data_IF_710222559560
#
_entry.id   IF_710222559560
#
_cell.length_a   1.000
_cell.length_b   1.000
_cell.length_c   1.000
_cell.angle_alpha   90.00
_cell.angle_beta   90.00
_cell.angle_gamma   90.00
#
_symmetry.space_group_name_H-M   'P 1'
#
loop_
_entity.id
_entity.type
_entity.pdbx_description
1 polymer ?
#
# COMPACT_ATOMS: atom_id res chain seq x y z
N UNK A 1 -15.12 12.98 -2.25
CA UNK A 1 -14.73 12.59 -3.26
C UNK A 1 -14.93 14.11 -3.89
N UNK A 2 -13.90 14.51 -5.04
CA UNK A 2 -14.08 15.36 -5.23
C UNK A 2 -14.61 14.90 -6.79
N UNK A 3 -15.70 14.98 -6.75
CA UNK A 3 -16.40 14.21 -8.18
C UNK A 3 -16.29 13.02 -8.83
N UNK A 4 -15.16 12.27 -8.46
CA UNK A 4 -14.81 11.08 -8.69
C UNK A 4 -15.67 9.78 -8.15
N UNK A 5 -16.18 8.86 -9.35
CA UNK A 5 -16.58 7.48 -8.72
C UNK A 5 -15.35 6.59 -8.13
N UNK A 6 -15.48 6.14 -7.28
CA UNK A 6 -14.22 5.59 -6.20
C UNK A 6 -14.81 3.91 -6.35
N UNK A 7 -13.90 2.88 -6.69
CA UNK A 7 -13.73 1.44 -6.24
C UNK A 7 -13.15 0.81 -5.14
N UNK A 8 -13.54 0.19 -4.43
CA UNK A 8 -13.08 -0.25 -3.38
C UNK A 8 -12.98 -1.88 -3.35
N UNK A 9 -12.13 -2.72 -3.44
CA UNK A 9 -11.77 -4.04 -3.22
C UNK A 9 -11.49 -4.39 -1.33
N UNK A 10 -12.09 -5.34 -1.25
CA UNK A 10 -12.41 -6.09 0.28
C UNK A 10 -11.89 -7.20 0.21
N UNK A 11 -10.86 -7.92 0.94
CA UNK A 11 -10.60 -9.18 1.41
C UNK A 11 -11.68 -10.35 1.71
N UNK A 12 -12.48 -10.98 1.13
CA UNK A 12 -13.46 -11.94 1.41
C UNK A 12 -14.64 -11.39 2.47
N UNK A 13 -15.86 -11.80 2.83
CA UNK A 13 -16.51 -12.13 3.31
C UNK A 13 -17.60 -10.52 2.64
N UNK A 14 -19.16 -10.48 2.72
CA UNK A 14 -20.10 -9.61 2.73
C UNK A 14 -20.47 -8.70 3.40
N UNK A 15 -21.11 -7.29 2.81
CA UNK A 15 -20.98 -5.48 3.54
C UNK A 15 -21.02 -6.14 5.13
N UNK A 16 -21.62 -7.34 5.35
CA UNK A 16 -22.01 -7.50 6.47
C UNK A 16 -20.99 -8.09 7.63
N UNK A 17 -20.64 -9.28 7.11
CA UNK A 17 -19.32 -9.42 7.55
C UNK A 17 -17.88 -8.54 8.32
N UNK A 18 -17.63 -7.77 7.56
CA UNK A 18 -17.04 -6.49 7.79
C UNK A 18 -17.56 -5.28 8.15
N UNK A 19 -17.54 -4.82 9.36
CA UNK A 19 -18.22 -3.08 9.73
C UNK A 19 -17.55 -2.17 8.47
N UNK A 20 -17.95 -2.03 7.56
CA UNK A 20 -17.39 -0.88 6.33
C UNK A 20 -18.08 0.33 6.34
N UNK A 21 -18.67 0.83 8.05
CA UNK A 21 -19.76 2.12 7.86
C UNK A 21 -18.67 3.36 7.84
N UNK A 22 -17.41 2.86 8.31
CA UNK A 22 -16.43 4.11 7.78
C UNK A 22 -16.21 4.52 6.60
N UNK A 23 -16.36 3.41 6.10
CA UNK A 23 -16.13 3.80 4.52
C UNK A 23 -17.42 4.37 3.28
N UNK A 24 -18.58 3.72 4.17
CA UNK A 24 -20.10 3.77 3.71
C UNK A 24 -20.32 4.74 4.10
N UNK A 25 -19.98 5.58 5.00
CA UNK A 25 -20.49 6.67 5.56
C UNK A 25 -20.34 8.43 5.30
N UNK A 26 -18.66 7.98 4.25
CA UNK A 26 -18.29 9.32 3.87
C UNK A 26 -18.97 10.11 2.73
N UNK A 27 -19.14 11.30 2.80
CA UNK A 27 -19.78 12.31 1.95
C UNK A 27 -19.37 11.45 0.46
N UNK A 28 -21.05 11.31 -0.15
CA UNK A 28 -21.26 10.71 -1.17
C UNK A 28 -20.32 9.43 -1.74
N UNK A 29 -20.32 8.90 -0.91
CA UNK A 29 -20.26 7.40 -0.99
C UNK A 29 -21.56 6.75 -1.43
N UNK A 30 -22.88 6.82 -0.78
CA UNK A 30 -23.75 6.02 -1.63
C UNK A 30 -24.13 6.49 -2.94
N UNK A 31 -23.41 7.28 -3.60
CA UNK A 31 -23.66 7.89 -4.90
C UNK A 31 -22.14 7.47 -6.05
N UNK A 32 -21.11 7.47 -5.07
CA UNK A 32 -19.78 7.66 -5.62
C UNK A 32 -18.73 6.19 -5.53
N UNK A 33 -19.36 5.35 -4.28
CA UNK A 33 -18.31 4.13 -4.11
C UNK A 33 -19.06 3.18 -4.23
N UNK A 34 -17.99 2.53 -4.56
CA UNK A 34 -19.08 0.54 -5.43
C UNK A 34 -17.56 -0.33 -4.70
N UNK A 35 -18.13 -1.11 -3.89
CA UNK A 35 -17.60 -2.58 -3.23
C UNK A 35 -17.32 -3.81 -3.26
N UNK A 36 -16.20 -4.20 -3.96
CA UNK A 36 -15.98 -5.51 -4.46
C UNK A 36 -15.40 -6.68 -3.29
N UNK A 37 -15.99 -7.84 -3.48
CA UNK A 37 -14.96 -8.52 -2.77
C UNK A 37 -13.83 -9.11 -3.82
N UNK A 38 -12.62 -9.35 -3.41
CA UNK A 38 -11.29 -9.82 -4.12
C UNK A 38 -10.79 -10.02 -2.94
N UNK A 39 -9.37 -11.12 -3.83
CA UNK A 39 -8.62 -11.55 -2.69
C UNK A 39 -7.29 -11.77 -3.61
N UNK A 40 -6.16 -11.50 -3.08
CA UNK A 40 -4.66 -11.38 -3.24
C UNK A 40 -4.19 -13.20 -3.54
N UNK A 41 -5.05 -13.82 -3.02
CA UNK A 41 -4.28 -14.86 -3.55
C UNK A 41 -5.42 -15.87 -4.94
N UNK A 42 -6.59 -15.11 -5.14
CA UNK A 42 -7.28 -15.22 -6.52
C UNK A 42 -7.34 -13.60 -7.34
N UNK A 43 -5.83 -13.66 -8.05
CA UNK A 43 -6.37 -12.17 -9.20
C UNK A 43 -7.24 -12.03 -9.82
N UNK A 44 -7.68 -13.17 -9.94
CA UNK A 44 -8.82 -12.99 -11.04
C UNK A 44 -10.02 -11.93 -10.48
N UNK A 45 -10.02 -12.19 -9.26
CA UNK A 45 -11.20 -11.77 -8.42
C UNK A 45 -11.86 -10.32 -8.55
N UNK A 46 -10.05 -9.66 -9.27
CA UNK A 46 -9.70 -8.05 -9.31
C UNK A 46 -10.80 -7.99 -10.41
N UNK A 47 -10.94 -9.08 -11.36
CA UNK A 47 -11.14 -8.06 -13.10
C UNK A 47 -12.61 -7.35 -12.98
N UNK A 48 -13.50 -7.33 -12.44
CA UNK A 48 -14.97 -6.64 -12.34
C UNK A 48 -14.73 -5.08 -11.62
N UNK A 49 -13.83 -5.21 -10.73
CA UNK A 49 -13.19 -4.22 -9.90
C UNK A 49 -12.55 -3.02 -10.98
N UNK A 50 -11.71 -3.60 -11.45
CA UNK A 50 -10.63 -2.86 -12.45
C UNK A 50 -10.92 -2.74 -13.37
N UNK A 51 -12.29 -2.81 -14.25
CA UNK A 51 -13.15 -3.11 -15.42
C UNK A 51 -13.55 -1.76 -15.50
N UNK A 52 -13.00 -0.85 -16.56
CA UNK A 52 -13.87 0.56 -17.34
C UNK A 52 -12.96 1.43 -15.81
N UNK A 53 -12.18 1.31 -15.28
CA UNK A 53 -11.05 2.07 -14.41
C UNK A 53 -10.16 2.51 -15.46
N UNK A 54 -9.83 4.04 -14.98
CA UNK A 54 -8.73 4.80 -15.88
C UNK A 54 -7.49 4.66 -14.82
N UNK A 55 -7.55 4.18 -13.64
CA UNK A 55 -6.23 4.59 -12.45
C UNK A 55 -6.55 3.49 -11.64
N UNK A 56 -5.47 2.59 -10.76
CA UNK A 56 -5.56 1.85 -9.82
C UNK A 56 -4.62 1.84 -9.00
N UNK A 57 -5.00 1.72 -7.71
CA UNK A 57 -4.43 2.21 -6.34
C UNK A 57 -4.13 0.73 -5.44
N UNK A 58 -2.81 0.69 -5.94
CA UNK A 58 -2.38 -0.52 -4.35
C UNK A 58 -1.92 -0.37 -3.38
N UNK A 59 -3.16 0.14 -2.06
CA UNK A 59 -2.58 0.43 -1.18
C UNK A 59 -2.46 -1.27 -0.21
N UNK A 60 -2.60 -2.22 -0.70
CA UNK A 60 -2.59 -3.39 -0.09
C UNK A 60 -1.42 -3.63 0.48
N UNK A 61 -1.01 -3.76 1.65
CA UNK A 61 -0.29 -5.62 2.36
C UNK A 61 -0.65 -5.61 3.24
N UNK A 62 -0.38 -7.16 2.71
CA UNK A 62 -0.95 -8.06 4.49
C UNK A 62 0.67 -8.05 5.44
N UNK A 63 0.18 -7.54 6.34
CA UNK A 63 1.08 -7.02 7.89
C UNK A 63 1.12 -7.97 8.46
N UNK A 64 2.43 -8.79 8.46
CA UNK A 64 2.70 -9.39 9.56
C UNK A 64 3.95 -9.52 10.41
N UNK A 65 3.87 -8.12 11.50
CA UNK A 65 4.57 -7.54 12.25
C UNK A 65 5.47 -8.32 13.69
N UNK A 66 4.95 -9.36 13.12
CA UNK A 66 4.91 -10.65 13.98
C UNK A 66 5.72 -11.41 14.17
N UNK A 67 6.28 -12.04 12.53
CA UNK A 67 6.85 -13.01 12.20
C UNK A 67 6.18 -14.38 12.84
N UNK A 68 4.64 -14.52 12.50
CA UNK A 68 3.98 -15.47 12.50
C UNK A 68 3.86 -16.39 11.32
N UNK A 69 4.39 -15.61 10.29
CA UNK A 69 4.46 -17.04 9.23
C UNK A 69 5.72 -16.51 8.25
N UNK A 70 6.47 -17.39 8.04
CA UNK A 70 7.70 -17.44 7.79
C UNK A 70 7.75 -16.49 6.58
N UNK A 71 9.15 -15.86 6.30
CA UNK A 71 9.31 -14.94 5.55
C UNK A 71 8.73 -15.05 3.97
N UNK A 72 9.65 -15.96 3.38
CA UNK A 72 8.99 -16.96 2.31
C UNK A 72 7.71 -17.38 1.93
N UNK A 73 6.60 -17.32 2.42
CA UNK A 73 5.36 -17.51 2.50
C UNK A 73 4.86 -16.30 2.32
N UNK A 74 5.02 -15.11 3.25
CA UNK A 74 4.75 -13.82 3.16
C UNK A 74 5.02 -13.02 1.72
N UNK A 75 6.36 -13.01 1.37
CA UNK A 75 6.79 -12.57 0.03
C UNK A 75 6.36 -13.04 -1.03
N UNK A 76 6.11 -14.27 -1.01
CA UNK A 76 5.25 -15.48 -2.28
C UNK A 76 4.03 -14.87 -2.15
N UNK A 77 3.16 -14.72 -1.00
CA UNK A 77 1.82 -14.06 -1.15
C UNK A 77 1.64 -12.98 -1.38
N UNK A 78 2.35 -11.50 -0.95
CA UNK A 78 2.61 -10.26 -1.85
C UNK A 78 2.89 -10.02 -2.92
N UNK A 79 3.82 -11.01 -3.46
CA UNK A 79 4.49 -11.02 -5.10
C UNK A 79 3.81 -11.29 -5.64
N UNK A 80 2.56 -12.61 -5.94
CA UNK A 80 1.97 -13.22 -6.27
C UNK A 80 0.51 -12.65 -6.55
N UNK A 81 0.50 -12.00 -5.19
CA UNK A 81 -0.94 -11.18 -5.26
C UNK A 81 -0.62 -10.05 -6.05
N UNK A 82 0.48 -9.17 -5.90
CA UNK A 82 0.74 -7.84 -6.38
C UNK A 82 0.63 -7.85 -7.82
N UNK A 83 1.88 -9.21 -8.49
CA UNK A 83 2.16 -9.35 -9.45
C UNK A 83 0.55 -9.74 -10.76
N UNK A 84 -0.46 -10.36 -9.83
CA UNK A 84 -1.77 -11.07 -9.86
C UNK A 84 -2.68 -9.69 -10.54
N UNK A 85 -2.58 -8.92 -9.94
CA UNK A 85 -3.26 -7.80 -9.79
C UNK A 85 -2.76 -6.63 -10.96
N UNK A 86 -1.43 -6.90 -11.44
CA UNK A 86 -1.09 -6.91 -12.59
C UNK A 86 -0.87 -7.13 -13.34
N UNK A 87 -1.30 -8.68 -14.17
CA UNK A 87 -1.78 -9.10 -15.06
C UNK A 87 -2.87 -8.69 -15.12
N UNK A 88 -4.31 -8.37 -13.96
CA UNK A 88 -5.31 -8.20 -14.14
C UNK A 88 -5.72 -6.89 -15.11
N UNK A 89 -4.71 -5.70 -14.60
CA UNK A 89 -4.69 -4.48 -15.40
C UNK A 89 -4.21 -4.63 -16.43
N UNK A 90 -3.52 -5.53 -17.22
CA UNK A 90 -3.00 -5.53 -18.82
C UNK A 90 -4.41 -6.03 -19.97
N UNK A 91 -5.19 -6.26 -19.17
CA UNK A 91 -6.78 -7.23 -20.19
C UNK A 91 -7.32 -5.59 -19.93
N UNK A 92 -6.77 -4.62 -18.97
CA UNK A 92 -7.97 -3.37 -19.22
C UNK A 92 -7.91 -2.54 -20.47
N UNK A 93 -8.82 -2.04 -20.96
CA UNK A 93 -8.87 -1.18 -22.09
C UNK A 93 -8.61 0.53 -21.74
N UNK A 94 -8.68 0.69 -20.79
CA UNK A 94 -9.32 2.07 -19.89
C UNK A 94 -8.35 2.21 -19.12
N UNK A 95 -7.45 1.87 -18.54
CA UNK A 95 -6.43 1.82 -17.62
C UNK A 95 -5.09 3.09 -17.98
N UNK A 96 -5.21 3.69 -17.57
CA UNK A 96 -3.77 4.55 -17.74
C UNK A 96 -3.26 4.63 -17.00
N UNK A 97 -2.78 4.36 -15.45
CA UNK A 97 -1.97 4.39 -14.53
C UNK A 97 -2.26 3.64 -13.41
N UNK A 98 -1.07 2.95 -12.89
CA UNK A 98 -1.35 2.36 -11.71
C UNK A 98 -0.46 2.75 -10.49
N UNK A 99 -1.04 3.03 -9.37
CA UNK A 99 0.04 3.45 -8.31
C UNK A 99 0.31 2.29 -7.29
N UNK A 100 1.56 2.08 -6.69
CA UNK A 100 1.68 0.83 -6.04
C UNK A 100 2.03 2.16 -4.55
N UNK A 101 1.47 1.58 -3.32
CA UNK A 101 1.97 2.28 -2.17
C UNK A 101 2.88 1.39 -2.05
N UNK A 102 4.43 1.62 -1.94
CA UNK A 102 5.98 1.30 -1.56
C UNK A 102 5.72 1.17 0.26
N UNK A 103 7.12 1.73 0.32
CA UNK A 103 7.30 1.97 1.58
C UNK A 103 8.62 2.15 1.96
N UNK A 104 8.91 3.49 2.34
CA UNK A 104 10.71 3.91 3.20
C UNK A 104 11.86 2.54 3.49
N UNK A 105 10.70 1.61 3.76
CA UNK A 105 11.76 0.12 4.44
C UNK A 105 12.07 -0.75 2.79
N UNK A 106 11.71 -0.34 1.45
CA UNK A 106 12.37 -0.81 0.50
C UNK A 106 13.81 0.04 0.14
N UNK A 107 13.67 1.47 0.92
CA UNK A 107 15.37 2.22 0.41
C UNK A 107 16.04 2.42 1.39
N UNK A 108 15.47 2.23 2.97
CA UNK A 108 16.35 2.41 3.72
C UNK A 108 17.31 1.49 4.37
N UNK A 109 17.47 0.64 3.94
CA UNK A 109 18.20 -0.76 5.03
C UNK A 109 18.89 -1.15 4.05
N UNK A 110 19.92 -0.25 3.54
CA UNK A 110 20.92 -0.88 2.98
C UNK A 110 22.40 -1.23 3.19
N UNK A 111 22.33 -1.21 4.49
CA UNK A 111 23.50 -1.25 5.24
C UNK A 111 24.84 -0.51 5.15
N UNK A 112 24.62 0.82 4.82
CA UNK A 112 25.71 2.02 4.62
C UNK A 112 24.82 3.43 5.88
N UNK A 113 26.07 4.10 6.03
CA UNK A 113 25.90 5.41 6.65
C UNK A 113 25.60 6.07 6.23
N UNK A 114 24.42 7.00 5.59
CA UNK A 114 23.93 7.63 4.62
C UNK A 114 22.53 8.45 5.48
N UNK A 115 22.70 9.60 5.64
CA UNK A 115 21.82 10.91 6.28
C UNK A 115 20.58 11.16 4.86
N UNK A 116 20.89 11.38 3.64
CA UNK A 116 20.01 11.43 3.07
C UNK A 116 20.20 10.16 1.76
N UNK A 117 18.30 10.55 1.34
CA UNK A 117 18.77 8.65 0.47
C UNK A 117 16.75 9.58 -0.23
N UNK A 118 17.07 8.98 -1.74
CA UNK A 118 16.50 8.88 -2.78
C UNK A 118 16.07 8.24 -3.06
N UNK A 119 14.48 8.33 -4.26
CA UNK A 119 14.56 6.98 -5.17
C UNK A 119 15.59 6.08 -5.74
N UNK A 120 17.21 6.53 -6.20
CA UNK A 120 18.06 5.57 -6.50
C UNK A 120 18.24 4.86 -5.73
N UNK A 121 18.17 4.59 -4.50
CA UNK A 121 18.41 3.44 -3.33
C UNK A 121 17.68 2.14 -3.05
N UNK A 122 17.95 1.27 -2.55
CA UNK A 122 16.94 0.09 -2.51
C UNK A 122 18.00 -0.51 -1.37
N UNK A 123 16.44 -1.21 -0.50
CA UNK A 123 17.09 -1.95 0.57
C UNK A 123 18.41 -3.13 0.27
N UNK A 124 18.95 -3.28 0.98
CA UNK A 124 19.39 -4.56 0.85
C UNK A 124 19.29 -6.31 1.85
N UNK A 125 18.48 -7.05 0.77
CA UNK A 125 17.97 -8.13 1.94
C UNK A 125 18.77 -9.12 2.62
N UNK A 126 19.80 -9.20 1.92
CA UNK A 126 20.77 -9.59 3.26
C UNK A 126 21.24 -9.19 4.25
N UNK A 127 21.43 -7.43 3.93
CA UNK A 127 21.53 -6.59 4.96
C UNK A 127 20.12 -6.69 6.14
N UNK A 128 19.04 -6.72 5.26
CA UNK A 128 18.05 -6.90 6.81
C UNK A 128 18.06 -8.17 7.41
N UNK A 129 18.12 -9.24 6.42
CA UNK A 129 18.32 -10.65 7.51
C UNK A 129 19.12 -10.36 8.40
N UNK A 130 20.41 -9.84 8.39
CA UNK A 130 21.26 -10.01 9.60
C UNK A 130 20.86 -9.07 10.46
N UNK A 131 19.72 -8.30 10.44
CA UNK A 131 19.56 -7.55 11.70
C UNK A 131 18.74 -8.07 12.50
N UNK A 132 18.16 -9.04 12.09
CA UNK A 132 17.61 -10.18 13.13
C UNK A 132 16.42 -9.41 13.96
N UNK A 133 15.88 -8.75 13.42
CA UNK A 133 14.18 -7.62 13.77
C UNK A 133 13.27 -8.13 13.32
N UNK A 134 12.71 -7.87 14.43
CA UNK A 134 11.05 -8.46 14.33
C UNK A 134 10.31 -7.78 12.86
N UNK A 135 10.78 -6.59 12.45
CA UNK A 135 10.17 -6.05 11.13
C UNK A 135 10.97 -6.62 10.13
N UNK A 136 11.75 -7.60 10.07
CA UNK A 136 12.76 -8.68 8.73
C UNK A 136 11.87 -8.63 7.69
N UNK A 137 10.71 -9.19 7.77
CA UNK A 137 10.01 -10.06 7.05
C UNK A 137 9.27 -9.08 6.12
N UNK A 138 8.94 -7.74 7.09
CA UNK A 138 8.25 -6.81 6.09
C UNK A 138 8.72 -6.06 5.36
N UNK A 139 10.12 -5.39 5.94
CA UNK A 139 11.37 -4.91 5.35
C UNK A 139 11.86 -5.49 4.05
N UNK A 140 12.18 -7.14 3.49
CA UNK A 140 11.83 -7.75 3.01
C UNK A 140 10.87 -7.86 1.51
N UNK A 141 9.59 -7.80 2.39
CA UNK A 141 8.69 -8.31 1.68
C UNK A 141 8.01 -6.92 1.01
N UNK A 142 8.48 -5.84 1.37
CA UNK A 142 7.96 -4.28 0.36
C UNK A 142 9.26 -4.28 -0.16
N UNK A 143 10.55 -4.40 0.06
CA UNK A 143 11.66 -4.47 -1.16
C UNK A 143 11.51 -5.29 -2.43
N UNK A 144 11.00 -6.65 -2.14
CA UNK A 144 10.85 -7.49 -3.16
C UNK A 144 9.88 -7.62 -3.82
N UNK A 145 8.65 -6.87 -3.80
CA UNK A 145 7.38 -6.79 -4.03
C UNK A 145 7.53 -5.43 -4.78
N UNK A 146 7.66 -4.43 -4.68
CA UNK A 146 8.38 -3.12 -5.01
C UNK A 146 9.42 -3.57 -6.31
N UNK A 147 10.19 -4.37 -6.74
CA UNK A 147 11.20 -4.85 -7.40
C UNK A 147 10.28 -5.66 -8.38
N UNK A 148 10.00 -6.12 -7.49
CA UNK A 148 8.66 -7.28 -8.81
C UNK A 148 8.16 -6.51 -9.65
N UNK A 149 7.22 -5.77 -9.09
CA UNK A 149 6.25 -5.20 -9.72
C UNK A 149 6.84 -4.44 -10.65
N UNK A 150 7.67 -3.30 -10.30
CA UNK A 150 8.50 -2.35 -11.34
C UNK A 150 8.86 -3.60 -12.45
N UNK A 151 9.68 -4.36 -12.24
CA UNK A 151 10.33 -5.17 -13.49
C UNK A 151 8.74 -6.02 -14.28
N UNK A 152 7.93 -6.47 -13.53
CA UNK A 152 6.73 -6.42 -14.50
C UNK A 152 6.27 -5.76 -15.39
N UNK A 153 6.07 -4.31 -14.66
CA UNK A 153 5.61 -3.49 -15.33
C UNK A 153 6.21 -3.01 -16.78
N UNK A 154 7.61 -2.75 -16.69
CA UNK A 154 8.81 -2.18 -17.40
C UNK A 154 8.47 -3.51 -18.48
N UNK A 155 8.47 -4.94 -18.40
CA UNK A 155 8.27 -5.84 -19.05
C UNK A 155 7.19 -5.71 -20.33
N UNK A 156 6.35 -5.31 -19.64
CA UNK A 156 4.63 -5.20 -20.34
C UNK A 156 3.82 -4.03 -20.40
N UNK A 157 5.19 -2.47 -20.46
CA UNK A 157 4.63 -1.95 -20.99
C UNK A 157 3.21 -0.85 -19.71
N UNK A 158 3.23 -1.35 -18.68
CA UNK A 158 2.51 -0.74 -17.92
C UNK A 158 2.79 0.18 -17.12
N UNK A 159 2.12 1.47 -17.42
CA UNK A 159 2.46 2.62 -16.36
C UNK A 159 2.09 2.67 -15.32
N UNK A 160 3.24 2.29 -14.36
CA UNK A 160 3.24 1.96 -12.96
C UNK A 160 3.85 2.88 -12.19
N UNK A 161 3.76 3.77 -11.03
CA UNK A 161 4.38 4.61 -10.32
C UNK A 161 3.90 3.62 -9.07
N UNK A 162 5.50 4.28 -8.36
CA UNK A 162 5.58 3.55 -6.87
C UNK A 162 5.48 5.01 -5.88
N UNK A 163 4.70 5.17 -4.93
CA UNK A 163 4.67 5.87 -3.42
C UNK A 163 5.56 5.27 -2.30
N UNK A 164 6.65 5.81 -1.80
CA UNK A 164 7.53 5.48 -0.98
C UNK A 164 7.00 6.28 0.49
N UNK A 165 5.89 5.84 1.03
CA UNK A 165 6.14 6.68 3.11
C UNK A 165 7.17 6.10 3.46
N UNK A 166 7.37 6.96 4.92
CA UNK A 166 7.87 6.56 5.75
C UNK A 166 6.45 6.78 6.70
N UNK A 167 6.73 6.78 8.30
CA UNK A 167 5.63 6.64 9.30
C UNK A 167 4.50 7.67 9.25
N UNK A 168 3.41 7.07 8.27
CA UNK A 168 2.35 7.99 8.21
C UNK A 168 1.38 8.19 9.51
N UNK A 169 1.47 9.59 10.12
CA UNK A 169 0.63 10.41 10.94
C UNK A 169 -0.29 10.94 10.92
N UNK A 170 -1.09 11.16 11.90
CA UNK A 170 -2.72 11.54 11.96
C UNK A 170 -4.22 11.33 11.83
N UNK A 171 -4.79 12.11 11.65
CA UNK A 171 -6.45 11.55 12.00
C UNK A 171 -6.52 10.51 10.84
N UNK A 172 -7.46 9.31 11.45
CA UNK A 172 -7.62 7.96 10.40
C UNK A 172 -9.34 7.69 10.93
N UNK A 173 -10.01 7.07 9.97
CA UNK A 173 -11.14 6.85 9.51
C UNK A 173 -11.24 5.33 9.93
N UNK A 174 -10.36 4.51 9.67
CA UNK A 174 -10.62 3.35 10.54
C UNK A 174 -11.19 2.50 11.80
N UNK A 175 -11.84 1.70 12.09
CA UNK A 175 -11.68 1.24 13.25
C UNK A 175 -10.56 0.64 13.78
N UNK A 176 -9.55 0.66 13.83
CA UNK A 176 -8.41 0.44 14.37
C UNK A 176 -7.18 1.01 14.30
N UNK A 177 -6.58 1.29 15.47
CA UNK A 177 -5.62 2.30 15.71
C UNK A 177 -4.28 2.26 14.47
N UNK A 178 -3.93 2.45 13.55
CA UNK A 178 -2.97 2.04 12.57
C UNK A 178 -1.76 2.18 13.37
N UNK A 179 -0.93 1.22 12.82
CA UNK A 179 0.40 0.73 13.62
C UNK A 179 1.35 2.34 13.48
N UNK A 180 1.22 3.19 12.44
CA UNK A 180 2.23 4.03 12.58
C UNK A 180 1.76 5.32 13.26
N UNK A 181 0.36 5.55 13.40
CA UNK A 181 -0.32 6.07 14.51
C UNK A 181 0.26 5.89 16.46
N UNK A 182 0.05 4.46 16.26
CA UNK A 182 0.40 4.47 17.28
C UNK A 182 1.75 4.57 18.26
N UNK A 183 2.60 4.35 16.69
CA UNK A 183 4.39 4.09 17.04
C UNK A 183 4.67 5.96 17.06
N UNK A 184 3.86 6.72 16.47
CA UNK A 184 3.74 8.37 16.68
C UNK A 184 3.24 8.93 17.74
N UNK A 185 2.61 8.15 18.73
CA UNK A 185 1.83 8.03 19.92
C UNK A 185 2.80 7.57 21.42
N UNK A 186 3.95 6.97 20.82
CA UNK A 186 4.41 5.72 21.66
C UNK A 186 5.10 5.98 22.77
N UNK A 187 5.60 7.60 22.90
CA UNK A 187 5.91 8.58 24.24
C UNK A 187 4.78 8.89 24.76
N UNK A 188 3.56 8.86 24.61
CA UNK A 188 2.55 9.93 25.13
C UNK A 188 2.16 8.10 26.29
N UNK A 189 2.27 6.85 25.15
CA UNK A 189 1.60 5.87 25.71
C UNK A 189 2.66 4.94 26.77
N UNK A 190 3.57 5.62 26.68
CA UNK A 190 5.00 5.13 27.36
C UNK A 190 5.19 3.71 26.85
N UNK A 191 5.12 3.70 25.64
CA UNK A 191 5.87 2.06 24.90
C UNK A 191 7.89 2.56 24.69
N UNK A 192 8.36 2.30 24.88
CA UNK A 192 10.04 2.43 24.93
C UNK A 192 10.36 1.44 23.90
N UNK A 193 9.82 0.87 23.61
CA UNK A 193 10.02 -0.73 22.60
C UNK A 193 9.73 0.78 21.05
N UNK A 194 8.95 1.02 21.12
CA UNK A 194 8.90 1.80 20.27
C UNK A 194 9.72 3.13 19.45
N UNK A 195 10.57 3.49 20.84
CA UNK A 195 11.18 5.15 20.52
C UNK A 195 12.37 4.65 19.46
N UNK A 196 12.92 4.24 19.28
CA UNK A 196 14.17 3.50 17.98
C UNK A 196 13.18 4.05 17.02
N UNK A 197 12.02 3.35 16.44
CA UNK A 197 11.48 4.36 15.38
C UNK A 197 10.97 5.33 15.60
N UNK A 198 11.15 6.54 16.17
CA UNK A 198 10.56 7.44 16.25
C UNK A 198 11.95 8.77 15.85
N UNK A 199 13.04 7.87 16.72
CA UNK A 199 14.82 8.39 16.40
C UNK A 199 15.18 8.56 15.21
N UNK A 200 14.56 7.05 14.13
CA UNK A 200 15.80 7.36 13.31
C UNK A 200 14.55 6.89 11.84
N UNK A 201 13.13 7.18 11.84
CA UNK A 201 12.75 7.34 10.93
C UNK A 201 11.54 8.74 10.60
N UNK A 202 11.88 9.36 9.33
CA UNK A 202 10.95 10.56 9.02
C UNK A 202 9.71 10.17 9.23
N UNK A 203 8.76 11.17 9.24
CA UNK A 203 7.69 11.28 9.68
C UNK A 203 6.59 12.32 8.73
N UNK A 204 5.91 11.47 8.14
CA UNK A 204 4.33 12.05 7.05
C UNK A 204 3.50 12.29 7.43
N UNK A 205 2.66 13.65 7.29
CA UNK A 205 1.51 13.78 7.91
C UNK A 205 0.29 12.99 6.85
N UNK A 206 -0.87 12.63 7.27
CA UNK A 206 -2.09 12.04 6.38
C UNK A 206 -2.25 13.73 5.27
N UNK A 207 -2.59 14.45 6.16
CA UNK A 207 -2.63 15.96 4.92
C UNK A 207 -1.62 16.04 3.92
N UNK A 208 -0.59 15.27 4.30
CA UNK A 208 0.57 15.23 2.50
C UNK A 208 0.23 14.15 1.75
N UNK A 209 -0.22 13.35 2.68
CA UNK A 209 -0.16 11.72 2.02
C UNK A 209 -1.17 11.76 0.89
N UNK A 210 -2.52 11.77 0.64
CA UNK A 210 -3.65 12.14 -0.19
C UNK A 210 -2.36 13.13 -1.17
N UNK A 211 -2.16 14.44 -0.88
CA UNK A 211 -1.99 15.12 -2.15
C UNK A 211 -0.68 14.78 -2.83
N UNK A 212 0.11 13.99 -2.28
CA UNK A 212 1.29 13.48 -2.99
C UNK A 212 0.29 12.15 -4.05
N UNK A 213 -0.82 11.16 -3.45
CA UNK A 213 -1.18 10.34 -3.86
C UNK A 213 -2.28 10.96 -5.49
N UNK A 214 -2.85 12.10 -4.86
CA UNK A 214 -3.44 13.00 -5.97
C UNK A 214 -2.70 13.97 -6.85
N UNK A 215 -1.71 14.06 -6.22
CA UNK A 215 -0.92 14.55 -7.26
C UNK A 215 0.09 13.80 -8.50
N UNK A 216 0.48 12.75 -8.38
CA UNK A 216 0.62 11.66 -9.17
C UNK A 216 -0.39 10.91 -10.03
N UNK A 217 -1.54 11.60 -9.77
CA UNK A 217 -2.99 10.97 -10.63
C UNK A 217 -3.06 12.59 -11.79
N UNK A 218 -2.91 13.83 -11.06
CA UNK A 218 -3.35 15.43 -11.50
C UNK A 218 -2.50 15.81 -12.68
N UNK A 219 -0.85 15.35 -12.46
CA UNK A 219 -0.45 15.49 -13.89
C UNK A 219 -0.77 14.93 -15.33
N UNK A 220 -1.63 14.28 -15.03
CA UNK A 220 -2.44 13.33 -16.06
C UNK A 220 -4.09 13.24 -16.24
N UNK A 221 -4.44 13.11 -15.19
CA UNK A 221 -5.99 12.39 -14.79
C UNK A 221 -7.25 13.57 -14.94
N UNK A 222 -7.88 14.38 -16.23
CA UNK A 222 -9.02 14.69 -16.24
C UNK A 222 -10.06 13.44 -15.93
N UNK A 223 -10.66 13.98 -14.72
CA UNK A 223 -12.05 13.28 -14.87
C UNK A 223 -12.52 11.82 -15.22
N UNK A 224 -12.08 10.80 -14.08
CA UNK A 224 -13.00 9.04 -14.15
C UNK A 224 -12.24 8.08 -13.26
N UNK A 225 -12.90 7.09 -12.98
CA UNK A 225 -12.94 6.22 -12.08
C UNK A 225 -11.87 5.67 -11.46
N UNK A 226 -11.84 5.37 -10.06
CA UNK A 226 -10.32 5.12 -9.33
C UNK A 226 -10.68 3.96 -8.24
N UNK A 227 -9.64 3.15 -8.30
CA UNK A 227 -9.69 1.66 -7.10
C UNK A 227 -8.67 2.25 -6.14
N UNK A 228 -9.35 1.84 -4.61
CA UNK A 228 -8.55 2.29 -3.88
C UNK A 228 -8.52 0.39 -3.02
N UNK A 229 -6.95 -0.16 -2.89
CA UNK A 229 -7.91 -1.37 -2.49
C UNK A 229 -7.19 -0.94 -0.70
N UNK A 230 -8.29 -1.36 0.54
CA UNK A 230 -8.00 -1.09 2.01
C UNK A 230 -8.29 -2.78 2.19
N UNK A 231 -7.90 -2.93 3.40
CA UNK A 231 -7.45 -4.27 4.34
C UNK A 231 -8.16 -3.80 5.58
N UNK A 232 -8.60 -4.61 6.43
CA UNK A 232 -9.14 -4.70 7.70
C UNK A 232 -8.20 -4.56 9.01
#
# INVERSE_FOLDING_TARGET
>A
MEGNKGRVCVTGGTEHEKNLSFLTSLPGASQNLQIFSADLENPESFGAAIEGCIGVFLVATTIDFKGREPEEVVNKRTIDGTLGILKACLNSKTLKRIVYTSSASAVVFNGKDIEVMDESFWSDVDYIRSLNSSGDSYFISKTLTEKSALEFAEQHGLDLVTIIPSFVFGPFICPKLPASVYTSLAMVFGDKDQYSYLINFPMITWTTWPKHIYFSLNILIQKGDIIAHQMP
#
